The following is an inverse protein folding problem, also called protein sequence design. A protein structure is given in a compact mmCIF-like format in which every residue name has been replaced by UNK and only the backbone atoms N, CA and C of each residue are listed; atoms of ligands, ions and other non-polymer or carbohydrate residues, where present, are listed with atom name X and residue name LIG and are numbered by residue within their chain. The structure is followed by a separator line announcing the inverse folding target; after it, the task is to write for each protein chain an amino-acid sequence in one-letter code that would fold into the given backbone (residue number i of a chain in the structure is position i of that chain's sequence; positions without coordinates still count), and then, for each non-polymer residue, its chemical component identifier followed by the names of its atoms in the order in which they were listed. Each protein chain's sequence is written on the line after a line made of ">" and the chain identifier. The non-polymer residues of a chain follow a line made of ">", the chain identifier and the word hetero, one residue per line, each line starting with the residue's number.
data_IF_861487536325
#
_entry.id   IF_861487536325
#
_cell.length_a   1.000
_cell.length_b   1.000
_cell.length_c   1.000
_cell.angle_alpha   90.00
_cell.angle_beta   90.00
_cell.angle_gamma   90.00
#
_symmetry.space_group_name_H-M   'P 1'
#
loop_
_entity.id
_entity.type
_entity.pdbx_description
1 polymer ?
#
# COMPACT_ATOMS: atom_id res chain seq x y z
N UNK A 1 -7.25 -2.98 -24.25
CA UNK A 1 -5.80 -2.33 -24.11
C UNK A 1 -5.56 -1.89 -25.53
N UNK A 2 -5.32 -0.31 -25.04
CA UNK A 2 -4.86 0.39 -26.34
C UNK A 2 -3.24 0.50 -26.43
N UNK A 3 -2.59 0.46 -27.67
CA UNK A 3 -0.60 0.70 -27.67
C UNK A 3 -0.24 2.01 -27.67
N UNK A 4 -1.28 2.70 -26.82
CA UNK A 4 -0.61 4.20 -26.75
C UNK A 4 0.09 4.08 -25.14
N UNK A 5 -0.52 3.49 -23.98
CA UNK A 5 -0.28 2.84 -23.33
C UNK A 5 1.04 2.88 -23.04
N UNK A 6 1.63 1.54 -24.27
CA UNK A 6 3.02 1.28 -24.48
C UNK A 6 4.40 2.42 -24.67
N UNK A 7 3.83 3.05 -24.96
CA UNK A 7 5.13 4.48 -25.53
C UNK A 7 5.06 4.93 -24.14
N UNK A 8 4.65 5.82 -23.11
CA UNK A 8 5.07 6.63 -21.82
C UNK A 8 5.90 5.70 -21.42
N UNK A 9 6.09 4.50 -21.16
CA UNK A 9 6.79 3.94 -20.66
C UNK A 9 8.34 3.39 -21.05
N UNK A 10 8.61 3.99 -22.01
CA UNK A 10 10.42 4.43 -22.44
C UNK A 10 11.10 5.51 -22.44
N UNK A 11 10.73 6.39 -22.02
CA UNK A 11 11.67 7.51 -21.23
C UNK A 11 11.62 8.29 -20.17
N UNK A 12 11.80 7.11 -18.81
CA UNK A 12 12.44 8.25 -17.76
C UNK A 12 13.29 6.97 -17.11
N UNK A 13 14.31 7.21 -16.85
CA UNK A 13 15.27 6.72 -15.98
C UNK A 13 14.70 6.31 -14.39
N UNK A 14 13.96 5.02 -15.10
CA UNK A 14 13.94 4.95 -13.53
C UNK A 14 14.66 3.07 -13.64
N UNK A 15 15.30 3.63 -12.37
CA UNK A 15 16.03 2.20 -11.25
C UNK A 15 14.81 1.43 -11.01
N UNK A 16 14.15 0.61 -12.26
CA UNK A 16 13.07 -0.24 -11.28
C UNK A 16 12.92 -0.89 -10.51
N UNK A 17 12.76 -0.65 -9.35
CA UNK A 17 12.44 -2.23 -7.95
C UNK A 17 11.63 -2.39 -8.42
N UNK A 18 12.15 -3.30 -8.49
CA UNK A 18 10.83 -4.19 -8.41
C UNK A 18 9.85 -3.94 -7.56
N UNK A 19 8.59 -4.04 -8.21
CA UNK A 19 7.14 -3.50 -7.42
C UNK A 19 6.87 -2.30 -6.86
N UNK A 20 7.93 -1.32 -7.72
CA UNK A 20 7.45 0.19 -7.09
C UNK A 20 7.59 1.37 -8.23
N UNK A 21 5.93 1.70 -8.68
CA UNK A 21 5.92 2.60 -9.38
C UNK A 21 5.12 4.33 -9.02
N UNK A 22 5.59 5.38 -9.06
CA UNK A 22 4.99 6.33 -8.96
C UNK A 22 4.18 7.18 -9.79
N UNK A 23 2.90 7.21 -10.30
CA UNK A 23 2.33 7.77 -10.88
C UNK A 23 1.75 9.16 -10.73
N UNK A 24 1.29 10.38 -11.50
CA UNK A 24 0.22 10.96 -10.71
C UNK A 24 -0.95 10.43 -10.34
N UNK A 25 -0.74 10.97 -9.26
CA UNK A 25 -1.94 10.94 -8.11
C UNK A 25 -2.46 9.31 -7.36
N UNK A 26 -1.08 8.68 -8.03
CA UNK A 26 -1.36 7.07 -7.17
C UNK A 26 0.26 6.44 -7.17
N UNK A 27 0.23 5.57 -6.89
CA UNK A 27 1.53 4.67 -6.70
C UNK A 27 1.05 3.16 -7.03
N UNK A 28 1.23 2.43 -7.46
CA UNK A 28 2.06 0.78 -7.48
C UNK A 28 2.80 0.08 -6.50
N UNK A 29 2.48 -0.62 -6.06
CA UNK A 29 3.55 -0.69 -4.50
C UNK A 29 2.87 -2.25 -4.29
N UNK A 30 3.81 -2.76 -5.49
CA UNK A 30 3.49 -4.65 -5.57
C UNK A 30 4.56 -5.01 -3.94
N UNK A 31 3.99 -5.43 -3.19
CA UNK A 31 4.61 -5.69 -1.61
C UNK A 31 3.58 -6.33 -0.95
N UNK A 32 4.22 -7.65 -0.71
CA UNK A 32 3.20 -8.46 0.40
C UNK A 32 2.61 -7.29 1.63
N UNK A 33 3.09 -6.47 2.11
CA UNK A 33 2.33 -5.54 3.05
C UNK A 33 1.21 -4.78 2.75
N UNK A 34 1.04 -4.66 1.08
CA UNK A 34 -0.03 -3.78 0.60
C UNK A 34 -0.68 -4.91 0.05
N UNK A 35 -2.28 -4.45 0.50
CA UNK A 35 -2.85 -5.60 -0.35
C UNK A 35 -4.17 -4.48 -0.73
N UNK A 36 -4.29 -4.37 -1.88
CA UNK A 36 -5.58 -3.07 -2.56
C UNK A 36 -6.41 -4.47 -3.51
N UNK A 37 -7.45 -4.02 -3.45
CA UNK A 37 -8.41 -4.70 -4.59
C UNK A 37 -7.72 -4.39 -5.97
N UNK A 38 -7.65 -2.94 -6.24
CA UNK A 38 -6.92 -2.91 -7.83
C UNK A 38 -6.02 -3.18 -7.98
N UNK A 39 -5.06 -4.12 -7.91
CA UNK A 39 -3.57 -5.11 -8.56
C UNK A 39 -2.72 -3.80 -8.00
N UNK A 40 -2.73 -3.51 -6.80
CA UNK A 40 -1.75 -3.16 -5.92
C UNK A 40 -1.66 -1.56 -6.33
N UNK A 41 -2.79 -1.04 -6.68
CA UNK A 41 -2.44 0.82 -6.31
C UNK A 41 -2.90 0.78 -5.37
N UNK A 42 -2.38 2.34 -4.83
CA UNK A 42 -2.51 3.04 -4.11
C UNK A 42 -2.58 4.51 -4.52
N UNK A 43 -4.14 4.79 -4.01
CA UNK A 43 -4.54 5.98 -4.61
C UNK A 43 -3.97 7.26 -3.41
N UNK A 44 -3.76 8.81 -3.63
CA UNK A 44 -3.03 9.27 -2.56
C UNK A 44 -4.23 9.95 -2.35
N UNK A 45 -4.42 11.06 -1.05
CA UNK A 45 -5.23 11.36 -0.21
C UNK A 45 -7.00 9.77 -0.17
N UNK A 46 -6.54 9.65 -0.69
CA UNK A 46 -7.48 7.92 -0.34
C UNK A 46 -7.73 6.99 1.26
N UNK A 47 -8.24 6.84 1.57
CA UNK A 47 -8.30 6.41 3.09
C UNK A 47 -8.31 4.31 2.65
N UNK A 48 -7.71 4.05 3.63
CA UNK A 48 -7.15 3.00 3.78
C UNK A 48 -7.70 2.49 5.13
N UNK A 49 -6.95 0.77 5.80
CA UNK A 49 -7.17 0.26 6.78
C UNK A 49 -5.11 -0.20 7.01
N UNK A 50 -4.70 -0.01 7.94
CA UNK A 50 -3.60 0.17 8.48
C UNK A 50 -3.84 -0.26 9.84
N UNK A 51 -3.25 -1.87 9.39
CA UNK A 51 -3.05 -2.83 10.27
C UNK A 51 -1.79 -3.12 10.75
N UNK A 52 -1.44 -3.15 11.94
CA UNK A 52 0.09 -3.23 12.86
C UNK A 52 -0.16 -4.35 13.70
N UNK A 53 0.99 -5.19 13.38
CA UNK A 53 1.32 -6.45 14.38
C UNK A 53 2.67 -5.57 15.52
N UNK A 54 2.19 -6.19 16.61
CA UNK A 54 2.81 -6.07 17.34
C UNK A 54 3.66 -6.75 18.26
N UNK A 55 4.36 -6.56 19.19
CA UNK A 55 5.49 -7.39 19.88
C UNK A 55 4.04 -8.28 20.91
N UNK A 56 4.55 -9.27 21.57
CA UNK A 56 3.10 -9.44 22.18
C UNK A 56 1.88 -10.15 21.77
N UNK A 57 2.07 -10.21 20.14
CA UNK A 57 0.53 -10.72 19.45
C UNK A 57 -0.51 -9.73 19.47
N UNK A 58 -0.22 -8.29 19.47
CA UNK A 58 -1.37 -7.19 19.61
C UNK A 58 -1.86 -6.78 18.58
N UNK A 59 -2.66 -6.18 17.87
CA UNK A 59 -3.39 -5.83 16.23
C UNK A 59 -3.73 -4.88 17.26
N UNK A 60 -3.02 -3.69 15.87
CA UNK A 60 -3.95 -2.37 15.77
C UNK A 60 -4.70 -2.04 14.82
N UNK A 61 -5.72 -1.55 14.47
CA UNK A 61 -6.21 -0.63 13.37
C UNK A 61 -6.32 0.40 13.28
N UNK A 62 -6.23 1.04 12.47
CA UNK A 62 -6.38 2.64 12.14
C UNK A 62 -7.23 2.77 10.87
N UNK A 63 -7.45 3.67 10.76
CA UNK A 63 -7.91 4.21 9.35
C UNK A 63 -7.47 5.38 9.08
N UNK A 64 -6.36 5.14 7.56
CA UNK A 64 -5.19 6.00 7.59
C UNK A 64 -5.72 6.88 6.44
N UNK A 65 -5.00 8.10 5.86
CA UNK A 65 -5.34 8.28 4.39
C UNK A 65 -3.89 8.44 4.06
N UNK A 66 -3.59 8.14 3.14
CA UNK A 66 -2.39 7.75 2.51
C UNK A 66 -1.79 8.60 1.55
N UNK A 67 -0.72 9.45 1.89
CA UNK A 67 -0.04 10.77 1.08
C UNK A 67 1.34 10.26 0.26
N UNK A 68 2.01 9.25 0.80
CA UNK A 68 3.09 9.24 -0.26
C UNK A 68 3.67 7.99 -0.10
N UNK A 69 4.63 7.32 -0.98
CA UNK A 69 5.93 5.99 -1.12
C UNK A 69 7.10 6.68 -1.46
N UNK A 70 8.01 6.23 -0.99
CA UNK A 70 9.46 5.76 -1.92
C UNK A 70 9.94 4.82 -1.47
N UNK A 71 10.86 4.41 -2.09
CA UNK A 71 11.87 3.60 -2.11
C UNK A 71 13.50 3.73 -1.71
N UNK A 72 13.94 3.42 -0.72
CA UNK A 72 15.16 3.98 -0.69
C UNK A 72 16.55 3.27 0.60
N UNK A 73 17.42 2.72 -0.21
CA UNK A 73 18.35 2.31 0.62
C UNK A 73 17.95 0.80 0.69
N UNK A 74 17.45 0.12 0.27
CA UNK A 74 16.33 -1.28 0.26
C UNK A 74 15.24 -1.29 1.02
N UNK A 75 14.51 -0.37 1.54
CA UNK A 75 13.68 -0.23 2.37
C UNK A 75 12.47 0.43 1.47
N UNK A 76 11.07 -0.12 1.49
CA UNK A 76 10.21 0.56 0.78
C UNK A 76 9.38 1.30 2.45
N UNK A 77 8.80 2.85 2.43
CA UNK A 77 8.63 3.73 3.17
C UNK A 77 7.41 4.48 2.56
N UNK A 78 6.31 3.65 3.11
CA UNK A 78 5.06 4.82 3.51
C UNK A 78 5.24 5.69 4.45
N UNK A 79 3.98 6.68 3.97
CA UNK A 79 3.61 7.84 4.98
C UNK A 79 1.91 7.93 4.40
N UNK A 80 1.71 7.81 5.18
CA UNK A 80 0.10 8.02 6.14
C UNK A 80 -0.01 8.96 7.11
N UNK A 81 -1.60 9.35 7.13
CA UNK A 81 -2.14 10.44 7.72
C UNK A 81 -3.32 9.03 8.70
N UNK A 82 -2.98 9.18 10.39
CA UNK A 82 -3.94 8.74 11.13
C UNK A 82 -4.83 9.81 11.04
N UNK A 83 -6.33 9.58 10.65
CA UNK A 83 -7.23 10.38 11.17
C UNK A 83 -7.75 11.03 12.38
N UNK A 84 -8.29 9.53 12.65
CA UNK A 84 -8.51 9.66 13.88
C UNK A 84 -8.09 10.28 15.45
N UNK A 85 -6.24 10.23 15.39
CA UNK A 85 -5.14 10.63 16.21
C UNK A 85 -5.11 11.96 15.99
N UNK A 86 -5.09 12.56 14.45
CA UNK A 86 -4.73 13.56 13.88
C UNK A 86 -2.93 13.50 13.92
N UNK A 87 -2.37 12.38 13.54
CA UNK A 87 -1.12 12.36 13.42
C UNK A 87 -0.31 11.91 12.12
N UNK A 88 0.72 11.61 11.81
CA UNK A 88 1.49 11.30 10.92
C UNK A 88 2.26 9.92 11.37
N UNK A 89 2.16 8.84 10.50
CA UNK A 89 2.61 7.72 10.45
C UNK A 89 3.56 7.37 9.86
N UNK A 90 4.51 6.96 9.68
CA UNK A 90 5.28 6.50 9.09
C UNK A 90 6.01 4.54 9.21
N UNK A 91 5.51 4.07 7.88
CA UNK A 91 5.96 2.17 7.86
C UNK A 91 7.18 2.22 7.16
N UNK A 92 8.03 1.13 7.79
CA UNK A 92 8.95 0.79 6.77
C UNK A 92 8.83 -1.08 6.67
N UNK A 93 9.50 -1.05 5.60
CA UNK A 93 9.46 -2.54 4.98
C UNK A 93 10.66 -3.06 4.52
N UNK A 94 11.91 -3.50 4.78
CA UNK A 94 13.02 -3.72 3.79
C UNK A 94 12.31 -4.57 2.44
N UNK A 95 12.89 -4.55 2.01
CA UNK A 95 12.52 -5.01 0.53
C UNK A 95 13.90 -6.08 -0.10
N UNK A 96 14.57 -5.74 0.78
CA UNK A 96 15.88 -6.45 0.02
C UNK A 96 16.09 -7.84 0.63
N UNK A 97 15.57 -8.07 2.24
CA UNK A 97 15.64 -9.07 3.02
C UNK A 97 14.48 -10.18 2.41
N UNK A 98 15.03 -11.24 1.79
CA UNK A 98 14.15 -12.30 1.10
C UNK A 98 13.65 -12.91 2.77
N UNK A 99 11.97 -13.13 2.79
CA UNK A 99 11.00 -13.61 3.58
C UNK A 99 10.79 -12.36 4.90
N UNK A 100 11.00 -11.07 4.66
CA UNK A 100 11.49 -10.06 5.34
C UNK A 100 9.44 -10.51 5.68
N UNK A 101 9.26 -10.37 6.77
CA UNK A 101 7.51 -10.66 7.41
C UNK A 101 7.34 -9.28 7.48
N UNK A 102 6.04 -8.93 7.07
CA UNK A 102 5.79 -7.47 7.34
C UNK A 102 4.59 -7.59 9.00
N UNK A 103 5.48 -6.29 9.29
CA UNK A 103 4.67 -6.44 11.04
C UNK A 103 3.79 -4.83 10.84
N UNK A 104 3.20 -4.43 9.69
CA UNK A 104 2.07 -3.56 9.07
C UNK A 104 1.28 -4.71 7.71
N UNK A 105 0.16 -4.22 7.50
CA UNK A 105 0.09 -4.52 6.67
C UNK A 105 -1.03 -2.80 6.12
N UNK A 106 -0.79 -2.49 4.49
CA UNK A 106 -2.41 -0.91 4.17
C UNK A 106 -2.91 -2.14 3.57
N UNK A 107 -4.44 -2.64 3.25
CA UNK A 107 -5.51 -2.76 2.97
C UNK A 107 -6.00 -1.43 2.67
N UNK A 108 -7.27 -2.15 1.20
CA UNK A 108 -8.36 -1.36 1.05
C UNK A 108 -9.60 -1.51 2.80
N UNK A 109 -10.10 -0.26 2.82
CA UNK A 109 -11.17 -0.32 3.87
C UNK A 109 -12.51 -1.40 3.69
N UNK A 110 -12.48 -1.48 2.57
CA UNK A 110 -13.51 -2.15 2.10
C UNK A 110 -13.02 -3.91 1.58
N UNK A 111 -12.24 -4.15 1.57
CA UNK A 111 -11.02 -5.72 1.59
C UNK A 111 -12.39 -6.89 2.34
N UNK A 112 -13.01 -6.51 3.45
CA UNK A 112 -13.68 -7.77 4.15
C UNK A 112 -15.36 -7.18 4.01
N UNK A 113 -15.74 -6.26 2.84
CA UNK A 113 -17.33 -6.18 2.62
C UNK A 113 -17.87 -7.37 1.52
N UNK A 114 -16.72 -8.25 1.07
CA UNK A 114 -17.41 -9.13 0.11
C UNK A 114 -17.81 -10.29 1.21
N UNK A 115 -19.17 -10.00 2.01
CA UNK A 115 -20.34 -10.90 2.56
C UNK A 115 -21.14 -10.56 1.33
N UNK A 116 -20.96 -11.16 0.13
CA UNK A 116 -22.52 -12.08 -0.36
C UNK A 116 -22.88 -12.74 0.17
N UNK A 117 -23.31 -12.98 1.37
CA UNK A 117 -24.49 -13.03 2.16
C UNK A 117 -25.34 -12.39 2.34
N UNK A 118 -25.79 -11.80 1.18
CA UNK A 118 -27.33 -11.61 1.40
C UNK A 118 -27.89 -13.10 1.07
N UNK A 119 -28.13 -13.85 2.88
CA UNK A 119 -28.80 -14.64 2.51
C UNK A 119 -30.22 -13.98 2.89
N UNK A 120 -31.05 -14.75 1.60
CA UNK A 120 -32.44 -14.20 1.29
C UNK A 120 -32.72 -15.25 2.34
N UNK A 121 -33.38 -14.52 3.23
CA UNK A 121 -34.65 -14.67 4.06
C UNK A 121 -35.54 -13.95 4.40
#
# INVERSE_FOLDING_TARGET
>A
MTPEIKKHIQNHDTHNTFGFLRLKGFFILDYDCIMTNDSQIVNVLSHYLLVEFEDGGKIKYRTVMFWHALVKDGYLKIIVYDINKQVIITRLHNIDKTNSICNWVLLDKNIFKDDRLESDF
#
